data_IF_888123600547
#
_entry.id   IF_888123600547
#
_cell.length_a   1.000
_cell.length_b   1.000
_cell.length_c   1.000
_cell.angle_alpha   90.00
_cell.angle_beta   90.00
_cell.angle_gamma   90.00
#
_symmetry.space_group_name_H-M   'P 1'
#
loop_
_entity.id
_entity.type
_entity.pdbx_description
1 polymer ?
#
# COMPACT_ATOMS: atom_id res chain seq x y z
N UNK A 1 18.11 -8.17 2.09
CA UNK A 1 18.93 -7.51 2.57
C UNK A 1 20.17 -6.99 0.60
N UNK A 2 19.26 -6.05 0.21
CA UNK A 2 20.11 -5.84 -1.03
C UNK A 2 21.19 -4.70 -0.38
N UNK A 3 22.15 -4.76 0.82
CA UNK A 3 23.01 -3.70 0.93
C UNK A 3 24.39 -4.25 0.29
N UNK A 4 24.72 -2.44 -0.04
CA UNK A 4 25.80 -2.66 -0.79
C UNK A 4 27.23 -3.78 -0.56
N UNK A 5 27.43 -4.37 -1.34
CA UNK A 5 28.68 -5.28 -1.34
C UNK A 5 29.96 -4.23 -1.73
N UNK A 6 30.17 -4.15 -0.50
CA UNK A 6 32.25 -4.67 -0.96
C UNK A 6 32.57 -5.34 -2.12
N UNK A 7 33.43 -5.11 -2.98
CA UNK A 7 34.09 -5.78 -4.05
C UNK A 7 34.76 -6.81 -3.03
N UNK A 8 34.42 -8.20 -2.75
CA UNK A 8 34.71 -9.10 -2.43
C UNK A 8 35.07 -10.06 -3.51
N UNK A 9 36.62 -11.00 -4.14
CA UNK A 9 36.67 -11.19 -5.70
C UNK A 9 35.43 -12.50 -5.35
N UNK A 10 34.57 -12.55 -6.53
CA UNK A 10 33.94 -13.05 -7.18
C UNK A 10 34.46 -14.48 -6.84
N UNK A 11 33.85 -15.45 -6.12
CA UNK A 11 34.12 -16.90 -5.60
C UNK A 11 33.54 -17.29 -7.46
N UNK A 12 34.04 -17.64 -8.63
CA UNK A 12 33.49 -19.08 -9.26
C UNK A 12 32.25 -19.64 -8.87
N UNK A 13 31.09 -18.97 -8.94
CA UNK A 13 30.15 -19.81 -8.08
C UNK A 13 29.67 -20.74 -9.32
N UNK A 14 29.12 -21.89 -9.22
CA UNK A 14 28.51 -22.62 -10.70
C UNK A 14 27.34 -22.42 -10.79
N UNK A 15 26.49 -22.20 -12.10
CA UNK A 15 25.37 -21.44 -12.55
C UNK A 15 24.43 -22.20 -12.00
N UNK A 16 23.95 -21.90 -11.04
CA UNK A 16 22.84 -22.21 -10.16
C UNK A 16 21.28 -21.68 -11.19
N UNK A 17 20.49 -22.99 -11.17
CA UNK A 17 19.14 -22.36 -11.69
C UNK A 17 17.81 -23.71 -11.06
N UNK A 18 17.26 -22.55 -10.50
CA UNK A 18 16.23 -23.62 -9.81
C UNK A 18 14.77 -22.77 -9.94
N UNK A 19 14.24 -23.58 -10.49
CA UNK A 19 12.51 -23.23 -10.09
C UNK A 19 11.60 -24.10 -9.24
N UNK A 20 10.58 -23.25 -8.53
CA UNK A 20 9.66 -24.32 -7.68
C UNK A 20 8.10 -23.71 -8.25
N UNK A 21 7.15 -24.48 -7.62
CA UNK A 21 6.03 -24.74 -7.65
C UNK A 21 5.23 -25.55 -6.29
N UNK A 22 4.40 -24.26 -6.14
CA UNK A 22 3.67 -24.48 -4.69
C UNK A 22 2.46 -24.47 -5.25
N UNK A 23 1.51 -25.57 -3.81
CA UNK A 23 -0.04 -24.92 -3.64
C UNK A 23 -0.31 -25.15 -2.77
N UNK A 24 -1.25 -24.35 -2.14
CA UNK A 24 -1.49 -24.36 -0.64
C UNK A 24 -2.94 -24.66 -0.42
N UNK A 25 -3.32 -25.61 0.07
CA UNK A 25 -5.18 -26.08 0.44
C UNK A 25 -5.38 -25.43 1.09
N UNK A 26 -6.66 -25.40 1.35
CA UNK A 26 -7.16 -24.69 2.61
C UNK A 26 -7.11 -25.65 3.53
N UNK A 27 -6.71 -24.91 4.56
CA UNK A 27 -7.14 -26.75 6.16
C UNK A 27 -6.98 -26.00 7.09
N UNK A 28 -7.28 -26.52 7.94
CA UNK A 28 -7.73 -26.58 9.59
C UNK A 28 -6.71 -26.06 10.49
N UNK A 29 -5.55 -26.42 9.96
CA UNK A 29 -4.06 -26.12 10.88
C UNK A 29 -3.91 -24.91 10.29
N UNK A 30 -4.28 -24.16 9.23
CA UNK A 30 -3.93 -22.79 8.70
C UNK A 30 -4.55 -22.12 9.38
N UNK A 31 -5.66 -22.27 9.61
CA UNK A 31 -7.23 -21.31 10.47
C UNK A 31 -6.68 -21.46 11.77
N UNK A 32 -6.26 -21.91 11.89
CA UNK A 32 -5.61 -22.26 14.40
C UNK A 32 -4.42 -20.77 14.55
N UNK A 33 -3.53 -20.85 13.09
CA UNK A 33 -2.79 -19.52 13.23
C UNK A 33 -3.08 -18.14 12.76
N UNK A 34 -4.43 -18.82 12.11
CA UNK A 34 -4.83 -17.27 11.66
C UNK A 34 -6.01 -17.23 12.01
N UNK A 35 -6.53 -16.87 12.50
CA UNK A 35 -7.92 -17.03 13.45
C UNK A 35 -9.32 -16.40 12.67
N UNK A 36 -8.82 -15.07 11.98
CA UNK A 36 -9.72 -14.31 11.24
C UNK A 36 -9.96 -14.99 9.95
N UNK A 37 -9.11 -15.90 9.31
CA UNK A 37 -9.12 -16.86 8.22
C UNK A 37 -10.18 -17.75 8.30
N UNK A 38 -11.34 -17.30 7.40
CA UNK A 38 -12.23 -18.41 7.48
C UNK A 38 -12.20 -19.05 6.42
N UNK A 39 -11.86 -19.17 5.12
CA UNK A 39 -11.84 -19.84 3.86
C UNK A 39 -10.77 -19.28 3.30
N UNK A 40 -10.04 -20.28 1.81
CA UNK A 40 -9.87 -19.83 0.77
C UNK A 40 -9.22 -20.46 -0.45
N UNK A 41 -9.48 -20.43 -1.37
CA UNK A 41 -9.06 -21.44 -2.04
C UNK A 41 -7.76 -21.66 -2.70
N UNK A 42 -7.65 -22.79 -3.45
CA UNK A 42 -6.49 -23.23 -3.24
C UNK A 42 -5.05 -22.02 -3.78
N UNK A 43 -3.90 -21.44 -3.25
CA UNK A 43 -3.14 -20.81 -3.89
C UNK A 43 -2.27 -21.24 -4.20
N UNK A 44 -2.07 -21.16 -5.63
CA UNK A 44 -0.82 -21.49 -6.31
C UNK A 44 0.41 -20.60 -6.80
N UNK A 45 1.87 -20.81 -6.62
CA UNK A 45 2.76 -19.99 -6.41
C UNK A 45 3.91 -20.99 -7.46
N UNK A 46 4.39 -19.91 -8.54
CA UNK A 46 5.71 -20.55 -9.07
C UNK A 46 6.47 -19.18 -9.05
N UNK A 47 7.76 -20.10 -8.65
CA UNK A 47 9.14 -19.23 -8.87
C UNK A 47 10.05 -19.67 -9.86
N UNK A 48 11.02 -18.65 -10.03
CA UNK A 48 12.62 -19.02 -10.60
C UNK A 48 13.55 -18.38 -10.42
N UNK A 49 14.75 -18.72 -10.21
CA UNK A 49 15.50 -17.80 -9.95
C UNK A 49 16.84 -18.82 -11.00
N UNK A 50 17.46 -17.48 -11.54
CA UNK A 50 19.16 -17.82 -12.59
C UNK A 50 19.85 -17.28 -12.04
N UNK A 51 21.07 -17.75 -11.38
CA UNK A 51 22.56 -17.33 -10.88
C UNK A 51 23.20 -16.61 -11.97
N UNK A 52 23.46 -16.85 -12.99
CA UNK A 52 24.07 -16.07 -14.13
C UNK A 52 23.77 -15.03 -14.61
N UNK A 53 22.13 -14.73 -14.35
CA UNK A 53 21.85 -13.08 -14.71
C UNK A 53 21.42 -13.16 -13.60
N UNK A 54 21.34 -13.29 -12.15
CA UNK A 54 21.10 -12.85 -11.15
C UNK A 54 19.05 -12.47 -11.03
N UNK A 55 18.43 -12.99 -11.90
CA UNK A 55 17.24 -12.92 -12.44
C UNK A 55 16.33 -13.94 -11.21
N UNK A 56 15.64 -13.20 -10.42
CA UNK A 56 14.17 -13.86 -9.87
C UNK A 56 12.98 -13.49 -10.58
N UNK A 57 12.26 -14.42 -10.49
CA UNK A 57 11.17 -14.04 -10.71
C UNK A 57 9.57 -14.96 -9.72
N UNK A 58 8.82 -14.70 -9.41
CA UNK A 58 7.38 -15.44 -8.84
C UNK A 58 6.31 -14.78 -9.01
N UNK A 59 5.81 -15.94 -9.23
CA UNK A 59 4.28 -15.11 -9.52
C UNK A 59 3.19 -16.01 -8.07
N UNK A 60 1.98 -15.52 -7.72
CA UNK A 60 1.42 -16.10 -6.95
C UNK A 60 -0.27 -16.44 -7.65
N UNK A 61 -1.35 -17.07 -7.35
CA UNK A 61 -2.53 -17.03 -7.78
C UNK A 61 -3.56 -17.54 -6.76
N UNK A 62 -4.85 -16.67 -6.23
CA UNK A 62 -5.63 -17.33 -5.19
C UNK A 62 -6.90 -16.56 -5.49
N UNK A 63 -7.36 -17.55 -6.15
CA UNK A 63 -8.74 -17.10 -6.51
C UNK A 63 -10.26 -16.31 -5.68
N UNK A 64 -10.29 -16.96 -4.62
CA UNK A 64 -10.91 -16.19 -3.66
C UNK A 64 -10.16 -16.63 -2.20
N UNK A 65 -10.52 -15.28 -1.37
CA UNK A 65 -10.54 -15.23 0.13
C UNK A 65 -11.49 -14.61 0.66
N UNK A 66 -11.78 -15.32 2.28
CA UNK A 66 -12.61 -14.99 3.29
C UNK A 66 -11.92 -14.63 4.27
N UNK A 67 -11.76 -13.22 4.78
CA UNK A 67 -10.70 -13.38 5.94
C UNK A 67 -11.86 -12.27 6.70
N UNK A 68 -11.78 -12.39 8.13
CA UNK A 68 -12.79 -11.58 8.53
C UNK A 68 -14.54 -10.82 7.98
N UNK A 69 -14.40 -10.04 7.63
CA UNK A 69 -15.60 -9.23 6.76
C UNK A 69 -15.55 -9.50 5.66
N UNK A 70 -14.41 -9.52 5.27
CA UNK A 70 -14.22 -9.35 3.73
C UNK A 70 -13.88 -10.49 3.09
N UNK A 71 -14.46 -10.31 2.04
CA UNK A 71 -14.12 -11.34 0.84
C UNK A 71 -12.93 -10.81 -0.75
N UNK A 72 -12.59 -11.41 -0.74
CA UNK A 72 -11.36 -10.95 -1.79
C UNK A 72 -11.57 -11.82 -2.95
N UNK A 73 -11.59 -11.57 -4.41
CA UNK A 73 -11.28 -12.45 -5.36
C UNK A 73 -10.46 -12.19 -6.25
N UNK A 74 -9.78 -13.37 -7.19
CA UNK A 74 -8.81 -13.28 -8.21
C UNK A 74 -8.00 -12.01 -7.62
N UNK A 75 -6.85 -12.68 -6.49
CA UNK A 75 -5.33 -12.05 -6.01
C UNK A 75 -4.19 -12.88 -6.98
N UNK A 76 -3.90 -11.93 -7.51
CA UNK A 76 -2.66 -12.27 -8.44
C UNK A 76 -0.97 -11.58 -7.78
N UNK A 77 -0.45 -12.40 -7.59
CA UNK A 77 1.06 -11.47 -7.52
C UNK A 77 1.74 -11.69 -8.39
N UNK A 78 2.49 -11.01 -8.57
CA UNK A 78 3.87 -11.00 -9.40
C UNK A 78 5.04 -10.49 -8.98
N UNK A 79 6.29 -10.65 -8.86
CA UNK A 79 7.58 -10.10 -8.12
C UNK A 79 8.73 -10.66 -9.31
N UNK A 80 9.38 -9.63 -9.60
CA UNK A 80 10.71 -10.00 -10.38
C UNK A 80 12.07 -9.07 -10.56
N UNK A 81 12.60 -9.35 -10.68
CA UNK A 81 14.17 -7.89 -10.63
C UNK A 81 14.51 -7.55 -12.47
N UNK A 82 14.88 -6.81 -12.42
CA UNK A 82 15.72 -6.27 -13.21
C UNK A 82 17.55 -5.92 -12.98
N UNK A 83 17.79 -5.11 -13.30
CA UNK A 83 19.40 -4.92 -12.71
C UNK A 83 19.48 -4.46 -11.45
N UNK A 84 18.60 -3.26 -11.41
CA UNK A 84 18.67 -2.24 -10.23
C UNK A 84 17.33 -2.37 -9.34
N UNK A 85 16.25 -3.00 -9.13
CA UNK A 85 15.66 -3.07 -8.86
C UNK A 85 14.49 -4.52 -8.38
N UNK A 86 14.02 -4.67 -7.07
CA UNK A 86 12.85 -5.45 -7.53
C UNK A 86 11.03 -5.19 -8.20
N UNK A 87 11.17 -5.40 -8.85
CA UNK A 87 9.39 -4.82 -9.52
C UNK A 87 8.52 -5.65 -8.41
N UNK A 88 7.25 -5.09 -8.34
CA UNK A 88 6.28 -6.00 -7.59
C UNK A 88 4.83 -5.67 -8.23
N UNK A 89 3.90 -6.37 -8.41
CA UNK A 89 2.47 -6.09 -8.40
C UNK A 89 1.49 -6.91 -8.00
N UNK A 90 0.55 -6.41 -7.28
CA UNK A 90 -0.28 -7.40 -6.71
C UNK A 90 -1.71 -6.87 -7.11
N UNK A 91 -2.37 -7.81 -7.86
CA UNK A 91 -4.02 -7.31 -8.34
C UNK A 91 -5.16 -8.07 -7.74
N UNK A 92 -5.97 -7.32 -7.03
CA UNK A 92 -7.41 -8.07 -7.05
C UNK A 92 -8.39 -7.26 -7.63
N UNK A 93 -8.77 -8.41 -8.64
CA UNK A 93 -10.68 -7.89 -8.82
C UNK A 93 -11.73 -7.64 -8.09
N UNK A 94 -11.97 -7.66 -7.21
CA UNK A 94 -13.11 -7.41 -5.81
C UNK A 94 -12.29 -7.11 -4.62
N UNK A 95 -12.86 -6.54 -3.88
CA UNK A 95 -13.32 -7.00 -1.83
C UNK A 95 -14.23 -6.51 -1.76
N UNK A 96 -14.65 -7.24 -1.09
CA UNK A 96 -16.45 -6.97 -0.86
C UNK A 96 -16.16 -6.86 0.65
N UNK A 97 -17.07 -6.32 1.32
CA UNK A 97 -17.84 -6.23 2.56
C UNK A 97 -18.91 -5.40 3.14
N UNK A 98 -19.50 -5.84 4.04
CA UNK A 98 -20.98 -5.26 3.85
C UNK A 98 -20.79 -3.80 4.08
N UNK A 99 -19.71 -2.79 4.18
CA UNK A 99 -19.63 -1.46 4.03
C UNK A 99 -19.71 -0.62 2.65
N UNK A 100 -18.79 -1.45 1.95
CA UNK A 100 -18.30 -1.05 0.63
C UNK A 100 -17.80 -2.31 0.04
N UNK A 101 -17.86 -2.04 -1.67
CA UNK A 101 -17.04 -2.78 -2.43
C UNK A 101 -16.36 -2.13 -3.11
N UNK A 102 -15.01 -2.78 -3.51
CA UNK A 102 -14.01 -1.90 -4.65
C UNK A 102 -13.57 -2.83 -5.40
N UNK A 103 -13.72 -2.26 -6.83
CA UNK A 103 -13.29 -3.53 -7.68
C UNK A 103 -11.81 -2.98 -8.56
N UNK A 104 -11.26 -3.82 -9.48
CA UNK A 104 -10.25 -3.21 -9.89
C UNK A 104 -8.77 -2.65 -9.46
N UNK A 105 -8.40 -3.28 -8.24
CA UNK A 105 -7.28 -2.92 -7.36
C UNK A 105 -6.13 -3.45 -7.72
N UNK A 106 -5.17 -2.54 -7.64
CA UNK A 106 -3.98 -2.43 -8.20
C UNK A 106 -3.20 -2.08 -7.21
N UNK A 107 -1.68 -2.63 -6.50
CA UNK A 107 -0.90 -2.24 -5.68
C UNK A 107 0.40 -2.49 -6.60
N UNK A 108 1.71 -1.64 -7.53
CA UNK A 108 2.74 -2.10 -8.07
C UNK A 108 3.45 -1.39 -7.71
N UNK A 109 4.68 -1.50 -7.47
CA UNK A 109 5.63 -0.39 -7.34
C UNK A 109 7.30 -1.09 -7.78
N UNK A 110 8.38 -0.96 -6.73
CA UNK A 110 9.37 -1.09 -6.89
C UNK A 110 9.92 -1.09 -5.41
N UNK A 111 11.30 -1.95 -5.50
CA UNK A 111 12.24 -2.09 -3.98
C UNK A 111 13.64 -1.77 -4.70
N UNK A 112 13.88 -0.52 -4.47
CA UNK A 112 15.51 0.08 -4.82
C UNK A 112 16.12 0.90 -3.63
N UNK A 113 17.33 0.17 -3.06
CA UNK A 113 18.18 1.39 -1.96
C UNK A 113 17.71 1.26 -0.45
N UNK A 114 16.68 0.27 -0.32
CA UNK A 114 15.67 0.45 1.11
C UNK A 114 14.88 1.27 0.85
N UNK A 115 14.33 1.73 -0.40
CA UNK A 115 12.89 2.93 -0.34
C UNK A 115 12.07 1.36 -1.60
N UNK A 116 10.84 1.60 -0.77
CA UNK A 116 9.62 0.69 -1.78
C UNK A 116 8.94 1.80 -2.16
N UNK A 117 9.16 2.00 -3.63
CA UNK A 117 8.21 2.98 -4.32
C UNK A 117 6.52 2.06 -4.39
N UNK A 118 5.53 3.03 -4.14
CA UNK A 118 4.38 2.02 -4.12
C UNK A 118 3.40 3.24 -4.95
N UNK A 119 2.56 2.20 -5.67
CA UNK A 119 0.91 3.15 -6.24
C UNK A 119 0.08 2.26 -6.10
N UNK A 120 -0.92 2.68 -5.03
CA UNK A 120 -1.97 1.78 -5.23
C UNK A 120 -2.94 2.85 -5.81
N UNK A 121 -4.06 1.43 -6.76
CA UNK A 121 -5.33 2.74 -7.64
C UNK A 121 -6.06 1.49 -6.75
N UNK A 122 -7.45 2.38 -7.29
CA UNK A 122 -8.59 1.20 -7.31
C UNK A 122 -9.52 1.94 -8.53
N UNK A 123 -10.11 1.15 -9.11
CA UNK A 123 -10.46 1.89 -10.40
C UNK A 123 -12.47 1.17 -10.37
N UNK A 124 -13.33 2.07 -11.20
CA UNK A 124 -14.43 1.43 -11.50
C UNK A 124 -14.62 0.42 -12.38
N UNK A 125 -16.17 0.11 -12.88
CA UNK A 125 -15.82 -0.63 -13.52
C UNK A 125 -15.83 -0.47 -15.31
N UNK A 126 -15.69 1.45 -15.76
CA UNK A 126 -15.31 1.84 -16.58
C UNK A 126 -13.88 1.69 -16.81
N UNK A 127 -12.64 1.58 -15.64
CA UNK A 127 -11.75 1.40 -15.79
C UNK A 127 -10.55 2.66 -15.43
N UNK A 128 -12.09 3.49 -14.96
CA UNK A 128 -11.90 5.26 -14.47
C UNK A 128 -11.05 5.11 -13.13
N UNK A 129 -10.18 5.81 -12.64
CA UNK A 129 -8.92 6.11 -11.51
C UNK A 129 -10.25 6.40 -10.23
N UNK A 130 -10.86 5.34 -9.38
CA UNK A 130 -11.76 6.34 -8.83
C UNK A 130 -10.60 6.88 -7.25
N UNK A 131 -9.94 6.01 -6.96
CA UNK A 131 -8.70 6.11 -6.15
C UNK A 131 -7.35 5.87 -6.28
N UNK A 132 -6.71 6.69 -5.93
CA UNK A 132 -4.98 6.42 -5.87
C UNK A 132 -4.29 6.98 -4.97
N UNK A 133 -3.56 6.26 -4.70
CA UNK A 133 -2.06 6.37 -3.12
C UNK A 133 -0.95 5.65 -3.54
N UNK A 134 0.13 6.95 -3.71
CA UNK A 134 1.26 6.32 -4.72
C UNK A 134 2.42 7.36 -3.74
N UNK A 135 3.58 6.66 -3.62
CA UNK A 135 4.79 7.60 -2.64
C UNK A 135 5.61 6.20 -2.70
N UNK A 136 6.15 6.54 -0.97
CA UNK A 136 7.57 6.01 -1.15
C UNK A 136 7.60 5.61 0.26
N UNK A 137 8.00 4.40 1.00
CA UNK A 137 8.38 4.03 2.31
C UNK A 137 10.09 3.88 2.14
N UNK A 138 10.49 3.88 3.21
CA UNK A 138 11.91 3.82 3.47
C UNK A 138 11.82 3.75 4.73
N UNK A 139 13.29 2.82 5.15
CA UNK A 139 13.31 2.45 6.34
C UNK A 139 15.09 2.56 6.53
N UNK A 140 14.97 3.40 8.14
CA UNK A 140 16.01 3.51 8.78
C UNK A 140 16.13 3.68 10.31
N UNK A 141 16.92 3.09 10.58
CA UNK A 141 17.09 2.61 12.50
C UNK A 141 15.93 2.64 13.71
N UNK A 142 15.41 1.77 13.03
CA UNK A 142 13.84 1.11 13.23
C UNK A 142 12.82 2.37 13.50
N UNK A 143 13.03 3.17 12.30
CA UNK A 143 11.74 4.18 12.21
C UNK A 143 11.42 3.92 10.58
N UNK A 144 10.47 4.41 9.92
CA UNK A 144 9.75 4.43 8.62
C UNK A 144 9.19 5.63 8.37
N UNK A 145 9.77 5.83 7.53
CA UNK A 145 9.68 7.43 6.50
C UNK A 145 8.54 6.97 5.55
N UNK A 146 7.04 7.49 5.36
CA UNK A 146 6.21 7.32 4.22
C UNK A 146 6.65 8.95 3.62
N UNK A 147 6.49 9.18 2.41
CA UNK A 147 6.12 10.27 1.88
C UNK A 147 5.09 9.92 0.31
N UNK A 148 3.93 11.19 0.56
CA UNK A 148 3.27 10.99 -1.00
C UNK A 148 4.17 11.89 -1.99
N UNK A 149 4.14 11.02 -3.38
CA UNK A 149 4.23 12.11 -4.58
C UNK A 149 3.09 12.95 -4.39
N UNK A 150 3.89 14.18 -5.41
CA UNK A 150 2.88 15.47 -5.55
C UNK A 150 1.29 15.09 -6.00
N UNK A 151 1.89 14.15 -7.41
CA UNK A 151 0.41 13.61 -7.65
C UNK A 151 0.03 12.67 -7.40
N UNK A 152 0.02 12.08 -6.25
CA UNK A 152 -0.19 10.65 -6.24
C UNK A 152 -1.15 9.95 -4.78
N UNK A 153 -2.18 11.48 -5.52
CA UNK A 153 -3.31 10.94 -4.68
C UNK A 153 -4.66 11.63 -5.38
N UNK A 154 -5.67 10.46 -5.43
CA UNK A 154 -6.46 11.06 -5.82
C UNK A 154 -7.95 10.24 -4.98
N UNK A 155 -8.85 11.21 -4.78
CA UNK A 155 -9.88 10.73 -4.39
C UNK A 155 -11.15 11.21 -4.55
N UNK A 156 -11.67 10.10 -4.73
CA UNK A 156 -13.12 9.57 -5.44
C UNK A 156 -13.33 10.53 -6.64
N UNK A 157 -12.75 10.03 -7.62
CA UNK A 157 -12.17 10.90 -9.09
C UNK A 157 -11.45 12.26 -8.71
N UNK A 158 -11.42 13.03 -7.90
CA UNK A 158 -10.90 13.84 -7.61
C UNK A 158 -9.09 14.10 -7.34
N UNK A 159 -8.14 14.39 -8.32
CA UNK A 159 -6.86 14.71 -8.09
C UNK A 159 -6.71 16.13 -6.90
N UNK A 160 -5.70 15.66 -6.24
CA UNK A 160 -5.68 16.18 -4.94
C UNK A 160 -3.93 16.43 -4.92
N UNK A 161 -3.33 17.30 -4.93
CA UNK A 161 -2.07 17.77 -5.30
C UNK A 161 -0.93 17.39 -3.59
N UNK A 162 -0.52 16.79 -3.27
CA UNK A 162 0.45 16.58 -2.57
C UNK A 162 1.79 17.32 -1.68
N UNK A 163 1.81 18.10 -1.16
CA UNK A 163 2.99 18.92 -0.91
C UNK A 163 4.52 18.26 -0.70
N UNK A 164 5.58 18.85 -1.63
CA UNK A 164 6.70 18.37 -2.22
C UNK A 164 7.48 17.64 -1.20
N UNK A 165 7.50 18.15 0.46
CA UNK A 165 8.00 18.17 1.09
C UNK A 165 7.09 17.76 2.65
N UNK A 166 6.49 16.52 2.11
CA UNK A 166 5.42 16.31 2.71
C UNK A 166 6.58 14.67 3.22
N UNK A 167 6.26 14.47 4.84
CA UNK A 167 6.66 13.32 5.67
C UNK A 167 6.02 13.03 7.08
N UNK A 168 5.76 11.85 6.99
CA UNK A 168 5.36 10.67 8.06
C UNK A 168 6.41 9.94 8.54
N UNK A 169 6.69 10.12 9.49
CA UNK A 169 7.99 9.09 10.07
C UNK A 169 6.93 8.48 11.44
N UNK A 170 6.94 7.27 11.16
CA UNK A 170 6.50 6.29 12.27
C UNK A 170 7.92 5.75 13.07
N UNK A 171 7.68 6.04 14.36
CA UNK A 171 8.54 5.58 15.64
C UNK A 171 7.88 4.43 16.38
N UNK A 172 8.57 3.69 16.95
CA UNK A 172 8.02 2.93 17.75
C UNK A 172 6.73 3.41 19.15
N UNK A 173 7.21 4.39 19.24
CA UNK A 173 6.34 5.26 20.31
C UNK A 173 5.62 6.17 19.36
N UNK A 174 5.16 6.65 18.40
CA UNK A 174 4.51 7.83 18.41
C UNK A 174 4.28 7.83 16.44
N UNK A 175 3.75 9.13 16.02
CA UNK A 175 4.38 9.32 14.84
C UNK A 175 4.47 10.62 14.50
N UNK A 176 5.26 11.25 13.74
CA UNK A 176 5.49 12.59 13.43
C UNK A 176 5.09 12.77 12.00
N UNK A 177 4.21 14.03 12.00
CA UNK A 177 4.22 14.14 10.55
C UNK A 177 4.83 15.32 10.16
N UNK A 178 5.40 15.87 9.16
CA UNK A 178 5.85 16.64 8.52
C UNK A 178 5.39 17.75 7.18
N UNK A 179 4.96 18.54 7.53
CA UNK A 179 4.42 19.43 5.73
C UNK A 179 3.01 18.42 4.94
N UNK A 180 2.57 17.73 5.89
CA UNK A 180 1.48 16.62 5.01
C UNK A 180 0.20 17.31 4.68
N UNK A 181 0.68 18.67 3.24
CA UNK A 181 -0.51 19.23 3.15
C UNK A 181 -1.41 18.51 1.24
N UNK A 182 -2.45 18.05 2.09
CA UNK A 182 -3.17 17.99 0.63
C UNK A 182 -4.64 19.07 0.04
N UNK A 183 -4.34 19.54 -1.47
CA UNK A 183 -5.17 20.64 -1.84
C UNK A 183 -5.79 19.87 -2.59
N UNK A 184 -7.39 20.51 -2.91
CA UNK A 184 -8.05 20.95 -4.20
C UNK A 184 -8.89 21.66 -4.37
N UNK A 185 -8.79 22.18 -5.73
CA UNK A 185 -9.89 23.10 -6.12
C UNK A 185 -10.27 24.06 -4.30
N UNK A 186 -9.49 24.69 -3.80
CA UNK A 186 -9.67 25.98 -2.69
C UNK A 186 -10.31 24.49 -1.23
N UNK A 187 -10.01 23.26 -1.48
CA UNK A 187 -10.25 22.26 -0.44
C UNK A 187 -8.58 22.08 0.21
N UNK A 188 -8.35 22.04 1.57
CA UNK A 188 -7.33 21.68 2.18
C UNK A 188 -7.37 20.53 3.34
N UNK A 189 -6.36 19.95 3.40
CA UNK A 189 -6.04 19.29 4.89
C UNK A 189 -4.70 19.40 4.88
N UNK A 190 -4.05 19.86 6.36
CA UNK A 190 -2.76 20.08 6.82
C UNK A 190 -2.72 18.84 7.44
N UNK A 191 -2.25 17.82 7.67
CA UNK A 191 -1.36 16.99 9.42
C UNK A 191 0.14 17.84 9.41
N UNK A 192 0.12 18.16 10.73
CA UNK A 192 1.58 18.26 11.18
C UNK A 192 1.72 18.51 12.43
N UNK A 193 2.50 17.78 13.24
CA UNK A 193 3.43 17.49 14.20
C UNK A 193 3.85 19.32 15.15
N UNK A 194 3.48 19.28 15.78
CA UNK A 194 3.36 20.31 17.04
C UNK A 194 5.19 20.90 17.53
N UNK A 195 5.99 19.50 17.03
CA UNK A 195 7.44 19.51 17.63
C UNK A 195 7.53 18.13 16.64
N UNK A 196 9.18 17.55 16.55
CA UNK A 196 9.30 16.51 15.68
C UNK A 196 10.04 15.66 16.88
N UNK A 197 8.90 15.43 18.25
CA UNK A 197 9.01 14.34 19.27
C UNK A 197 7.87 13.46 19.05
N UNK A 198 8.23 11.98 18.48
CA UNK A 198 7.62 10.97 18.62
C UNK A 198 6.08 11.18 19.35
N UNK A 199 6.27 11.34 20.38
CA UNK A 199 5.07 12.07 21.37
C UNK A 199 4.10 13.22 21.22
N UNK A 200 4.78 14.08 20.19
CA UNK A 200 4.22 15.41 19.91
C UNK A 200 2.62 14.91 19.36
N UNK A 201 2.11 16.00 19.86
CA UNK A 201 0.32 16.15 19.42
C UNK A 201 0.72 16.50 17.59
N UNK A 202 -0.56 15.57 16.91
CA UNK A 202 -0.74 15.73 15.42
C UNK A 202 -1.39 17.01 15.34
N UNK A 203 -1.33 17.94 14.97
CA UNK A 203 -2.69 18.53 13.98
C UNK A 203 -3.33 18.72 13.18
N UNK A 204 -3.95 18.64 12.81
CA UNK A 204 -5.20 18.60 11.53
C UNK A 204 -6.01 19.78 11.50
N UNK A 205 -5.75 20.36 10.26
CA UNK A 205 -6.49 21.42 9.80
C UNK A 205 -7.36 21.11 8.58
N UNK A 206 -8.63 21.78 8.51
CA UNK A 206 -9.39 21.34 7.29
C UNK A 206 -9.65 23.21 7.17
N UNK A 207 -9.39 23.23 5.86
CA UNK A 207 -10.25 24.28 5.39
C UNK A 207 -10.91 23.68 3.90
N UNK A 208 -12.49 24.42 3.90
CA UNK A 208 -13.47 23.42 3.01
C UNK A 208 -13.17 22.38 2.68
N UNK A 209 -13.10 21.59 3.41
CA UNK A 209 -12.83 20.26 3.08
C UNK A 209 -14.44 19.65 2.69
N UNK A 210 -14.78 18.64 1.75
CA UNK A 210 -16.21 18.64 1.55
C UNK A 210 -15.92 16.61 2.18
N UNK A 211 -16.85 16.64 3.21
CA UNK A 211 -16.75 14.98 3.82
C UNK A 211 -17.48 13.76 2.66
N UNK A 212 -17.92 14.51 1.32
CA UNK A 212 -18.25 13.69 0.61
C UNK A 212 -16.92 12.84 0.07
N UNK A 213 -15.91 13.24 -0.28
CA UNK A 213 -14.85 12.61 -1.01
C UNK A 213 -14.25 11.82 0.07
N UNK A 214 -14.57 11.62 1.15
CA UNK A 214 -14.53 10.55 2.16
C UNK A 214 -15.62 8.92 2.21
N UNK A 215 -16.56 9.50 2.59
CA UNK A 215 -18.05 8.79 2.45
C UNK A 215 -18.68 7.94 1.32
N UNK A 216 -18.33 8.46 0.05
CA UNK A 216 -18.49 7.55 -1.48
C UNK A 216 -18.22 6.48 -1.02
N UNK A 217 -17.16 6.32 -0.34
CA UNK A 217 -16.27 4.59 -0.34
C UNK A 217 -17.39 4.15 0.54
N UNK A 218 -18.16 4.38 1.06
CA UNK A 218 -18.98 3.52 2.12
C UNK A 218 -20.45 3.63 1.07
N UNK A 219 -21.04 1.94 1.27
CA UNK A 219 -21.97 1.13 0.86
C UNK A 219 -23.27 1.60 1.80
N UNK A 220 -24.08 2.91 1.79
CA UNK A 220 -24.90 2.90 3.14
C UNK A 220 -26.56 3.59 1.78
N UNK A 221 -27.30 3.17 2.09
CA UNK A 221 -28.56 3.56 0.89
C UNK A 221 -29.08 4.95 1.66
N UNK A 222 -28.83 5.31 2.78
CA UNK A 222 -28.52 6.74 3.70
C UNK A 222 -27.48 7.66 3.33
N UNK A 223 -27.41 8.79 2.90
CA UNK A 223 -26.28 9.88 3.40
C UNK A 223 -25.84 9.91 4.20
N UNK A 224 -24.67 9.84 4.18
CA UNK A 224 -23.69 9.64 5.79
C UNK A 224 -23.75 10.64 6.06
N UNK A 225 -22.95 11.72 5.28
CA UNK A 225 -22.66 12.72 5.63
C UNK A 225 -22.02 14.14 4.83
N UNK A 226 -23.19 14.59 4.89
CA UNK A 226 -22.99 16.37 3.35
C UNK A 226 -22.16 17.27 3.80
N UNK A 227 -21.28 18.54 3.08
CA UNK A 227 -20.84 19.41 3.51
C UNK A 227 -19.55 19.83 3.88
N UNK A 228 -19.37 20.83 4.36
CA UNK A 228 -18.11 21.02 4.18
C UNK A 228 -17.47 21.37 6.05
N UNK A 229 -16.25 20.64 6.30
CA UNK A 229 -15.31 21.48 7.43
C UNK A 229 -14.64 21.66 7.35
N UNK A 230 -14.46 22.88 7.95
CA UNK A 230 -13.79 24.03 8.91
C UNK A 230 -13.20 23.88 9.94
N UNK A 231 -11.88 23.75 10.55
CA UNK A 231 -11.24 23.68 11.80
C UNK A 231 -10.29 22.80 11.97
N UNK A 232 -9.85 23.14 13.20
CA UNK A 232 -8.91 22.51 13.93
C UNK A 232 -9.08 21.14 14.61
N UNK A 233 -8.41 19.95 14.12
CA UNK A 233 -8.32 18.78 15.20
C UNK A 233 -6.94 18.68 15.91
N UNK A 234 -6.90 18.48 17.11
CA UNK A 234 -5.37 17.68 17.57
C UNK A 234 -6.25 16.46 18.10
N UNK A 235 -4.66 15.25 17.90
CA UNK A 235 -4.65 13.92 18.54
C UNK A 235 -3.55 13.88 19.04
N UNK A 236 -3.87 13.53 20.36
CA UNK A 236 -3.00 13.41 21.37
C UNK A 236 -2.99 11.96 21.98
N UNK A 237 -1.98 11.40 22.07
CA UNK A 237 -1.77 9.56 22.79
C UNK A 237 -1.73 9.80 24.33
#
# INVERSE_FOLDING_TARGET
>A
HFQKQSAQPVAITPSQFFDFRGKIKNDDLIRKFVPELKSFQTINLYGAYNADTRKITMYGSLPQLEYGAYKLNDIKLSAGNDEESLNYALTLNQLDSEQFRLANIVLDGFVKNDVIDYNLLVKNEEDEVQYKIAGNVATANDLIDLTLKQDGLVLNYDPWTVSADNKLTVHPTGIVAQNLQLSNSGSSILVDSETDLPTSPLNIKFQNFKIESLTEIVRKDSLLAQGTINGEAQIRD
#
